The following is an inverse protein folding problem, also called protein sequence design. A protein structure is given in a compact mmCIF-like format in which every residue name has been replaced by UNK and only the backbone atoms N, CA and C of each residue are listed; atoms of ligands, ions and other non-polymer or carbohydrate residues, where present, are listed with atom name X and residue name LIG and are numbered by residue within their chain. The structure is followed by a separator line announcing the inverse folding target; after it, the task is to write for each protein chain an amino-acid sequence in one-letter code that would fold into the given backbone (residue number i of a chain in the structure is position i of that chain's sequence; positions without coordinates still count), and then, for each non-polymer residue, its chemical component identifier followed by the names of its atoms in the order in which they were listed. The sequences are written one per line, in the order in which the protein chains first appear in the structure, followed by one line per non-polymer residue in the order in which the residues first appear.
data_IF_979929013951
#
_entry.id   IF_979929013951
#
_cell.length_a   1.000
_cell.length_b   1.000
_cell.length_c   1.000
_cell.angle_alpha   90.00
_cell.angle_beta   90.00
_cell.angle_gamma   90.00
#
_symmetry.space_group_name_H-M   'P 1'
#
loop_
_entity.id
_entity.type
_entity.pdbx_description
1 polymer ?
#
# COMPACT_ATOMS: atom_id res chain seq x y z
N UNK A 1 -29.17 -19.26 62.84
CA UNK A 1 -28.90 -18.75 62.34
C UNK A 1 -28.79 -20.04 60.58
N UNK A 2 -29.71 -19.29 59.61
CA UNK A 2 -30.08 -19.71 58.24
C UNK A 2 -29.58 -19.09 57.18
N UNK A 3 -28.47 -20.13 56.99
CA UNK A 3 -27.63 -19.32 55.47
C UNK A 3 -28.94 -19.54 54.91
N UNK A 4 -28.61 -18.23 54.29
CA UNK A 4 -29.09 -17.52 52.98
C UNK A 4 -28.07 -18.60 51.69
N UNK A 5 -29.67 -18.71 51.40
CA UNK A 5 -28.75 -19.42 49.65
C UNK A 5 -28.16 -18.20 48.66
N UNK A 6 -27.09 -18.14 48.52
CA UNK A 6 -26.12 -17.35 47.61
C UNK A 6 -27.24 -17.30 46.24
N UNK A 7 -27.98 -16.95 45.94
CA UNK A 7 -28.65 -16.68 44.68
C UNK A 7 -27.46 -16.75 43.67
N UNK A 8 -27.33 -17.31 42.23
CA UNK A 8 -26.03 -17.58 41.37
C UNK A 8 -26.25 -16.01 40.72
N UNK A 9 -25.18 -15.13 40.64
CA UNK A 9 -24.91 -13.83 40.27
C UNK A 9 -24.84 -14.22 38.55
N UNK A 10 -26.18 -13.84 38.03
CA UNK A 10 -26.80 -13.80 36.40
C UNK A 10 -25.65 -13.16 35.93
N UNK A 11 -24.73 -13.37 35.51
CA UNK A 11 -23.67 -12.79 34.63
C UNK A 11 -24.89 -12.73 33.08
N UNK A 12 -25.53 -11.73 33.31
CA UNK A 12 -26.17 -10.13 32.30
C UNK A 12 -24.83 -10.20 31.52
N UNK A 13 -24.61 -10.91 30.63
CA UNK A 13 -24.10 -10.55 29.69
C UNK A 13 -24.90 -9.41 28.81
N UNK A 14 -23.91 -8.23 29.06
CA UNK A 14 -24.51 -6.72 28.77
C UNK A 14 -24.52 -7.12 26.94
N UNK A 15 -25.11 -7.69 26.66
CA UNK A 15 -25.61 -7.59 25.10
C UNK A 15 -25.59 -5.92 25.17
N UNK A 16 -25.16 -5.23 24.51
CA UNK A 16 -25.16 -3.58 24.34
C UNK A 16 -26.35 -3.61 23.39
N UNK A 17 -27.32 -2.71 23.68
CA UNK A 17 -28.52 -2.49 22.66
C UNK A 17 -27.78 -2.04 21.48
N UNK A 18 -29.13 -2.22 20.18
CA UNK A 18 -28.61 -1.67 19.24
C UNK A 18 -27.92 -0.01 18.85
N UNK A 19 -29.28 0.33 19.86
CA UNK A 19 -28.64 2.11 20.01
C UNK A 19 -27.11 2.41 20.48
N UNK A 20 -26.76 1.61 21.86
CA UNK A 20 -25.34 1.82 22.42
C UNK A 20 -24.40 1.64 21.28
N UNK A 21 -24.63 0.18 20.63
CA UNK A 21 -23.46 -0.17 19.65
C UNK A 21 -23.42 0.85 18.23
N UNK A 22 -24.61 1.59 17.76
CA UNK A 22 -24.74 2.95 16.91
C UNK A 22 -23.67 4.09 17.69
N UNK A 23 -24.06 4.12 18.68
CA UNK A 23 -23.39 5.53 19.71
C UNK A 23 -22.06 5.13 20.04
N UNK A 24 -21.36 3.61 20.10
CA UNK A 24 -20.48 3.51 20.20
C UNK A 24 -19.44 3.62 18.99
N UNK A 25 -20.17 3.06 17.86
CA UNK A 25 -19.10 3.27 16.32
C UNK A 25 -19.53 4.90 15.81
N UNK A 26 -20.18 5.74 16.50
CA UNK A 26 -20.26 6.79 16.18
C UNK A 26 -19.29 7.93 16.48
N UNK A 27 -19.05 7.49 17.96
CA UNK A 27 -17.95 7.87 19.02
C UNK A 27 -16.34 7.40 18.28
N UNK A 28 -16.07 6.09 18.07
CA UNK A 28 -15.55 5.59 17.20
C UNK A 28 -14.67 6.17 16.21
N UNK A 29 -15.75 6.49 15.58
CA UNK A 29 -15.60 7.08 13.89
C UNK A 29 -15.03 8.35 13.92
N UNK A 30 -15.94 10.00 15.51
CA UNK A 30 -15.18 10.33 15.48
C UNK A 30 -13.77 10.63 16.04
N UNK A 31 -13.89 10.10 16.92
CA UNK A 31 -11.88 10.17 17.38
C UNK A 31 -11.20 9.43 16.35
N UNK A 32 -11.38 8.59 15.27
CA UNK A 32 -10.49 7.88 14.26
C UNK A 32 -10.61 9.45 13.21
N UNK A 33 -11.13 10.08 13.37
CA UNK A 33 -11.77 11.36 12.31
C UNK A 33 -11.06 12.26 12.71
N UNK A 34 -10.87 13.22 13.84
CA UNK A 34 -10.44 13.95 14.42
C UNK A 34 -8.87 13.56 14.24
N UNK A 35 -8.12 11.99 14.81
CA UNK A 35 -6.65 11.77 14.32
C UNK A 35 -6.10 12.29 12.93
N UNK A 36 -7.17 11.95 12.33
CA UNK A 36 -6.96 12.08 10.99
C UNK A 36 -6.45 12.98 10.60
N UNK A 37 -7.74 14.02 10.89
CA UNK A 37 -7.73 15.54 10.67
C UNK A 37 -6.52 16.33 11.35
N UNK A 38 -6.56 16.08 12.45
CA UNK A 38 -4.70 16.41 13.17
C UNK A 38 -3.53 16.33 12.71
N UNK A 39 -3.79 15.21 12.07
CA UNK A 39 -2.21 14.58 11.74
C UNK A 39 -1.99 15.25 10.24
N UNK A 40 -3.47 15.53 9.69
CA UNK A 40 -3.29 16.10 8.04
C UNK A 40 -2.84 17.60 8.34
N UNK A 41 -3.51 18.15 9.09
CA UNK A 41 -3.00 19.38 9.36
C UNK A 41 -1.82 19.60 10.13
N UNK A 42 -1.02 18.70 10.26
CA UNK A 42 0.30 18.77 11.47
C UNK A 42 1.55 18.56 10.15
N UNK A 43 1.14 18.11 9.05
CA UNK A 43 1.92 17.87 8.12
C UNK A 43 2.08 19.10 7.02
N UNK A 44 0.85 19.98 7.06
CA UNK A 44 0.96 21.03 5.75
C UNK A 44 1.79 22.40 6.13
N UNK A 45 2.75 22.34 7.24
CA UNK A 45 4.02 23.08 7.15
C UNK A 45 5.15 22.28 6.47
N UNK A 46 5.36 21.16 6.41
CA UNK A 46 6.10 20.23 5.82
C UNK A 46 5.74 19.91 4.13
N UNK A 47 5.72 20.75 3.49
CA UNK A 47 5.19 20.87 1.95
C UNK A 47 6.49 20.34 1.44
N UNK A 48 7.50 20.43 1.86
CA UNK A 48 8.89 19.96 0.95
C UNK A 48 9.29 18.46 1.09
N UNK A 49 9.27 18.13 2.34
CA UNK A 49 9.04 16.93 2.50
C UNK A 49 8.39 16.26 2.37
N UNK A 50 6.99 16.44 2.78
CA UNK A 50 5.62 15.57 1.74
C UNK A 50 6.26 15.27 0.53
N UNK A 51 5.74 16.41 -0.31
CA UNK A 51 6.94 16.66 -1.63
C UNK A 51 7.83 15.26 -1.88
N UNK A 52 9.01 15.47 -1.32
CA UNK A 52 9.96 14.42 -1.49
C UNK A 52 9.85 13.49 -1.39
N UNK A 53 9.01 12.57 -0.34
CA UNK A 53 8.59 11.75 -0.02
C UNK A 53 7.55 10.81 -0.96
N UNK A 54 6.91 11.79 -1.48
CA UNK A 54 5.46 10.73 -2.58
C UNK A 54 6.47 11.07 -4.14
N UNK A 55 7.46 11.88 -4.10
CA UNK A 55 8.55 11.77 -5.46
C UNK A 55 9.61 10.83 -5.55
N UNK A 56 9.56 10.04 -4.15
CA UNK A 56 10.74 9.31 -3.57
C UNK A 56 10.50 8.62 -5.04
N UNK A 57 9.68 7.33 -5.31
CA UNK A 57 9.97 6.20 -5.63
C UNK A 57 9.99 6.26 -7.51
N UNK A 58 9.37 7.35 -7.96
CA UNK A 58 9.87 7.72 -9.37
C UNK A 58 11.31 8.16 -9.16
N UNK A 59 11.92 8.69 -8.28
CA UNK A 59 13.54 9.21 -8.81
C UNK A 59 14.15 7.58 -8.35
N UNK A 60 13.48 6.80 -7.61
CA UNK A 60 14.37 5.11 -7.32
C UNK A 60 14.57 4.71 -8.72
N UNK A 61 12.99 4.84 -9.17
CA UNK A 61 12.79 4.39 -10.73
C UNK A 61 13.83 4.97 -11.75
N UNK A 62 14.04 6.26 -11.67
CA UNK A 62 14.37 7.21 -12.47
C UNK A 62 15.93 6.59 -12.73
N UNK A 63 16.67 6.82 -11.08
CA UNK A 63 18.04 6.31 -10.69
C UNK A 63 18.56 5.07 -11.46
N UNK A 64 17.91 4.06 -11.45
CA UNK A 64 18.09 2.42 -11.91
C UNK A 64 18.15 2.74 -13.07
N UNK A 65 17.25 3.45 -14.08
CA UNK A 65 17.05 3.16 -15.40
C UNK A 65 18.15 4.32 -16.15
N UNK A 66 18.43 5.26 -15.24
CA UNK A 66 19.82 6.37 -15.62
C UNK A 66 21.11 5.12 -15.60
N UNK A 67 21.32 4.92 -14.42
CA UNK A 67 22.37 4.14 -14.72
C UNK A 67 22.62 2.70 -15.80
N UNK A 68 21.63 1.68 -15.81
CA UNK A 68 21.56 1.18 -16.78
C UNK A 68 21.55 1.84 -17.88
N UNK A 69 21.11 2.58 -18.25
CA UNK A 69 21.13 3.40 -19.10
C UNK A 69 22.75 3.86 -19.99
N UNK A 70 23.18 4.63 -18.83
CA UNK A 70 25.10 4.99 -18.77
C UNK A 70 25.87 3.79 -18.76
N UNK A 71 25.58 2.27 -17.95
CA UNK A 71 26.24 1.65 -18.16
C UNK A 71 26.29 0.29 -20.05
N UNK A 72 24.90 0.60 -20.43
CA UNK A 72 24.61 0.41 -21.75
C UNK A 72 25.34 1.00 -22.90
N UNK A 73 25.92 2.50 -22.46
CA UNK A 73 26.72 3.05 -23.46
C UNK A 73 27.96 2.97 -23.27
N UNK A 74 28.30 3.04 -21.88
CA UNK A 74 29.77 2.36 -21.91
C UNK A 74 30.17 0.96 -22.44
N UNK A 75 29.56 0.40 -22.05
CA UNK A 75 29.17 -1.11 -23.24
C UNK A 75 29.40 -1.05 -24.35
N UNK A 76 28.52 -0.28 -25.27
CA UNK A 76 28.78 0.10 -26.85
C UNK A 76 29.95 0.66 -26.98
N UNK A 77 30.67 1.69 -26.01
CA UNK A 77 32.27 2.52 -26.18
C UNK A 77 33.27 1.07 -26.33
N UNK A 78 32.93 0.52 -25.39
CA UNK A 78 33.63 -1.11 -25.05
C UNK A 78 33.93 -1.88 -26.56
N UNK A 79 32.41 -2.14 -26.71
CA UNK A 79 32.44 -2.74 -27.87
C UNK A 79 33.00 -2.59 -29.38
N UNK A 80 32.65 -1.15 -29.73
CA UNK A 80 34.08 -0.47 -30.50
C UNK A 80 35.13 -0.14 -30.60
N UNK A 81 35.48 -0.66 -29.48
CA UNK A 81 37.11 -0.27 -28.87
C UNK A 81 37.92 0.79 -29.05
N UNK A 82 36.51 1.68 -28.52
CA UNK A 82 37.34 3.29 -28.01
C UNK A 82 36.23 4.33 -28.51
N UNK A 83 35.88 5.46 -27.67
CA UNK A 83 34.66 6.11 -27.86
C UNK A 83 35.12 7.25 -29.43
N UNK A 84 35.75 7.37 -29.80
CA UNK A 84 36.25 7.38 -31.53
C UNK A 84 35.59 6.54 -32.46
N UNK A 85 35.26 5.46 -32.26
CA UNK A 85 34.54 4.52 -33.16
C UNK A 85 32.99 4.61 -33.15
N UNK A 86 32.60 5.33 -31.80
CA UNK A 86 30.87 5.20 -32.12
C UNK A 86 30.08 6.39 -32.72
N UNK A 87 29.09 6.52 -32.92
CA UNK A 87 27.93 7.29 -33.54
C UNK A 87 28.72 9.05 -32.99
N UNK A 88 28.55 9.85 -33.61
CA UNK A 88 29.15 11.04 -32.92
C UNK A 88 28.33 11.54 -31.80
N UNK A 89 27.35 11.26 -31.69
CA UNK A 89 26.03 11.71 -31.44
C UNK A 89 25.94 11.16 -29.88
N UNK A 90 26.46 9.90 -30.00
CA UNK A 90 26.65 8.51 -28.84
C UNK A 90 28.24 9.91 -28.14
N UNK A 91 28.85 9.91 -28.64
CA UNK A 91 30.04 10.50 -28.46
C UNK A 91 30.04 11.50 -27.57
N UNK A 92 29.47 12.21 -27.85
CA UNK A 92 28.87 13.66 -27.15
C UNK A 92 27.72 13.33 -25.60
N UNK A 93 27.09 12.41 -25.98
CA UNK A 93 26.08 12.07 -24.55
C UNK A 93 26.61 11.20 -23.51
N UNK A 94 28.47 10.51 -24.26
CA UNK A 94 29.01 9.25 -22.81
C UNK A 94 29.83 10.92 -22.33
N UNK A 95 30.11 11.53 -23.30
CA UNK A 95 31.37 12.39 -22.63
C UNK A 95 30.01 13.46 -21.54
N UNK A 96 29.18 13.84 -22.05
CA UNK A 96 28.91 14.66 -21.07
C UNK A 96 28.16 13.99 -19.52
N UNK A 97 27.54 12.69 -19.61
CA UNK A 97 27.39 11.58 -18.59
C UNK A 97 28.38 11.29 -17.93
N UNK A 98 29.70 11.08 -18.39
CA UNK A 98 30.89 10.90 -17.66
C UNK A 98 31.05 12.42 -16.69
N UNK A 99 31.33 13.76 -16.90
CA UNK A 99 30.74 14.73 -16.77
C UNK A 99 30.00 14.59 -15.39
N UNK A 100 28.79 14.73 -15.66
CA UNK A 100 27.73 14.90 -14.87
C UNK A 100 27.06 13.79 -14.23
N UNK A 101 27.47 12.26 -14.39
CA UNK A 101 26.60 11.13 -14.00
C UNK A 101 26.03 11.20 -12.34
N UNK A 102 27.13 12.25 -11.93
CA UNK A 102 26.81 12.04 -10.13
C UNK A 102 26.07 13.11 -9.95
N UNK A 103 26.20 14.02 -10.43
CA UNK A 103 25.05 15.48 -10.22
C UNK A 103 23.95 14.99 -10.69
N UNK A 104 23.53 14.18 -11.53
CA UNK A 104 22.18 14.02 -12.29
C UNK A 104 21.88 13.17 -11.30
N UNK A 105 22.56 11.91 -10.82
CA UNK A 105 22.22 10.67 -9.78
C UNK A 105 21.04 11.89 -8.22
N UNK A 106 22.33 12.80 -8.33
CA UNK A 106 21.92 13.39 -6.97
C UNK A 106 20.66 14.20 -7.33
N UNK A 107 20.38 15.07 -8.70
CA UNK A 107 19.32 15.43 -8.59
C UNK A 107 19.49 16.96 -8.52
N UNK A 108 21.44 17.59 -8.00
CA UNK A 108 21.29 18.64 -7.91
C UNK A 108 22.25 19.40 -9.35
N UNK A 109 21.64 18.75 -10.52
CA UNK A 109 22.32 19.21 -12.01
C UNK A 109 21.60 20.15 -12.31
N UNK A 110 21.91 21.41 -12.71
CA UNK A 110 21.59 22.89 -12.83
C UNK A 110 20.29 23.34 -13.53
N UNK A 111 19.89 21.97 -14.10
CA UNK A 111 19.45 22.34 -15.38
C UNK A 111 18.41 20.58 -15.50
N UNK A 112 17.65 20.25 -14.47
CA UNK A 112 17.04 18.43 -14.20
C UNK A 112 16.19 18.40 -15.76
N UNK A 113 15.72 19.36 -15.94
CA UNK A 113 14.52 19.83 -17.39
C UNK A 113 15.59 19.81 -19.04
N UNK A 114 16.93 20.08 -18.75
CA UNK A 114 17.55 20.10 -19.65
C UNK A 114 18.53 18.66 -19.88
N UNK A 115 18.64 17.50 -19.08
CA UNK A 115 18.64 16.01 -18.64
C UNK A 115 18.22 15.60 -20.04
N UNK A 116 17.24 16.23 -21.44
CA UNK A 116 16.99 15.82 -22.06
C UNK A 116 18.10 15.86 -23.49
N UNK A 117 19.09 15.04 -23.19
CA UNK A 117 20.33 15.48 -23.93
C UNK A 117 20.07 15.34 -25.21
N UNK A 118 20.53 15.72 -26.03
CA UNK A 118 20.89 16.03 -27.70
C UNK A 118 21.33 14.15 -28.09
N UNK A 119 20.02 13.98 -28.13
CA UNK A 119 20.07 12.24 -28.37
C UNK A 119 19.39 11.63 -27.46
N UNK A 120 18.08 11.10 -27.82
CA UNK A 120 17.48 9.75 -27.54
C UNK A 120 17.46 9.36 -25.93
N UNK A 121 18.17 9.86 -24.55
CA UNK A 121 17.45 9.69 -23.75
C UNK A 121 16.99 10.97 -22.61
N UNK A 122 14.77 10.22 -23.05
CA UNK A 122 14.25 11.23 -22.10
C UNK A 122 13.28 11.07 -21.20
N UNK A 123 13.78 10.47 -20.15
CA UNK A 123 13.23 11.06 -18.77
C UNK A 123 13.45 11.96 -17.98
N UNK A 124 12.91 12.81 -17.84
CA UNK A 124 12.83 14.21 -17.16
C UNK A 124 12.84 13.48 -15.41
N UNK A 125 14.17 13.95 -14.75
CA UNK A 125 13.87 13.92 -13.27
C UNK A 125 12.81 14.65 -12.64
N UNK A 126 12.70 15.48 -13.16
CA UNK A 126 11.02 16.19 -11.87
C UNK A 126 9.92 15.79 -13.05
N UNK A 127 8.85 15.65 -12.19
CA UNK A 127 7.71 14.84 -12.49
C UNK A 127 6.90 16.32 -12.88
N UNK A 128 6.31 16.53 -14.33
CA UNK A 128 5.29 17.61 -14.54
C UNK A 128 4.38 17.74 -14.19
N UNK A 129 3.81 18.93 -13.76
CA UNK A 129 2.55 19.66 -13.78
C UNK A 129 1.87 20.05 -14.78
N UNK A 130 0.29 19.73 -15.25
CA UNK A 130 -0.32 20.49 -16.22
C UNK A 130 -0.73 22.25 -15.27
N UNK A 131 -0.87 22.17 -14.52
CA UNK A 131 -1.15 23.64 -13.83
C UNK A 131 -1.25 23.42 -12.36
N UNK A 132 -1.05 24.40 -11.40
CA UNK A 132 -1.45 24.82 -9.83
C UNK A 132 -1.87 24.02 -9.13
N UNK A 133 -3.00 24.21 -9.96
CA UNK A 133 -3.99 23.22 -9.16
C UNK A 133 -3.86 22.10 -8.70
N UNK A 134 -3.18 21.53 -10.23
CA UNK A 134 -2.81 19.68 -9.90
C UNK A 134 -1.77 19.89 -8.82
N UNK A 135 -1.27 20.72 -8.69
CA UNK A 135 0.00 20.44 -7.58
C UNK A 135 -1.01 20.36 -6.48
N UNK A 136 -1.51 21.65 -6.15
CA UNK A 136 -2.45 21.87 -4.52
C UNK A 136 -2.67 20.85 -4.59
N UNK A 137 -3.59 20.01 -5.74
CA UNK A 137 -4.64 18.58 -5.12
C UNK A 137 -3.93 17.48 -4.87
N UNK A 138 -2.42 17.56 -5.57
CA UNK A 138 -1.64 16.23 -5.61
C UNK A 138 -0.95 16.52 -3.86
N UNK A 139 -0.62 18.15 -3.43
CA UNK A 139 -0.14 18.06 -2.27
C UNK A 139 -1.50 17.41 -1.03
N UNK A 140 -2.41 18.21 -1.56
CA UNK A 140 -3.75 18.05 -0.25
C UNK A 140 -3.56 16.57 0.01
N UNK A 141 -4.27 15.85 -1.32
CA UNK A 141 -4.50 14.00 -0.91
C UNK A 141 -2.69 13.21 -0.58
N UNK A 142 -2.01 14.08 -1.09
CA UNK A 142 -1.05 13.47 0.10
C UNK A 142 -0.69 13.32 1.43
N UNK A 143 -1.16 14.98 1.65
CA UNK A 143 -1.15 15.27 3.33
C UNK A 143 -1.83 14.46 3.85
N UNK A 144 -3.55 13.55 2.96
CA UNK A 144 -4.25 12.99 4.02
C UNK A 144 -3.23 11.55 3.90
N UNK A 145 -2.92 11.43 2.97
CA UNK A 145 -2.88 9.73 3.02
C UNK A 145 -1.09 9.58 4.08
N UNK A 146 -0.66 10.54 4.10
CA UNK A 146 0.67 10.46 5.38
C UNK A 146 -0.11 10.67 6.83
N UNK A 147 -1.19 11.74 6.67
CA UNK A 147 -1.88 11.54 7.34
C UNK A 147 -2.64 10.53 8.15
N UNK A 148 -3.35 9.79 7.62
CA UNK A 148 -4.07 8.74 7.97
C UNK A 148 -2.69 7.55 8.02
N UNK A 149 -1.91 7.49 7.77
CA UNK A 149 -0.50 6.80 7.97
C UNK A 149 0.03 6.79 9.60
N UNK A 150 0.14 8.23 9.93
CA UNK A 150 0.37 8.73 10.92
C UNK A 150 -0.50 8.14 12.13
N UNK A 151 -1.91 8.57 11.37
CA UNK A 151 -3.09 8.38 12.65
C UNK A 151 -3.25 6.77 12.36
N UNK A 152 -2.58 5.82 11.68
CA UNK A 152 -2.67 4.53 11.85
C UNK A 152 -3.05 4.06 13.31
N UNK A 153 -2.21 4.27 13.77
CA UNK A 153 -1.81 3.04 15.46
C UNK A 153 -3.64 3.41 16.37
N UNK A 154 -4.51 4.53 15.83
CA UNK A 154 -5.49 5.03 16.62
C UNK A 154 -6.64 4.48 15.57
N UNK A 155 -6.61 4.76 14.32
CA UNK A 155 -7.49 4.11 13.62
C UNK A 155 -7.79 2.73 13.61
N UNK A 156 -6.90 1.69 13.24
CA UNK A 156 -7.17 0.64 13.49
C UNK A 156 -7.08 0.33 15.03
N UNK A 157 -6.66 0.49 16.01
CA UNK A 157 -7.64 0.72 17.32
C UNK A 157 -8.84 0.71 17.50
N UNK A 158 -9.27 1.81 17.15
CA UNK A 158 -10.51 2.25 16.82
C UNK A 158 -11.69 1.06 16.41
N UNK A 159 -11.04 0.49 14.65
CA UNK A 159 -11.94 -0.28 13.97
C UNK A 159 -11.87 -1.65 14.52
N UNK A 160 -10.66 -2.24 15.23
CA UNK A 160 -10.20 -3.12 15.60
C UNK A 160 -10.96 -3.77 17.21
N UNK A 161 -11.23 -2.26 18.17
CA UNK A 161 -12.31 -2.74 19.46
C UNK A 161 -13.87 -2.50 18.69
N UNK A 162 -13.91 -1.71 18.08
CA UNK A 162 -15.64 -1.89 17.29
C UNK A 162 -15.73 -3.74 16.87
N UNK A 163 -14.39 -4.14 16.10
CA UNK A 163 -15.21 -5.36 15.50
C UNK A 163 -14.77 -6.23 16.79
N UNK A 164 -14.06 -6.44 17.59
CA UNK A 164 -14.28 -6.92 18.96
C UNK A 164 -15.31 -7.03 19.74
N UNK A 165 -16.15 -6.04 19.55
CA UNK A 165 -17.70 -5.77 20.52
C UNK A 165 -18.32 -7.01 20.57
N UNK A 166 -18.44 -7.58 19.28
CA UNK A 166 -19.28 -8.20 19.42
C UNK A 166 -18.73 -9.74 19.97
N UNK A 167 -17.51 -10.01 20.16
CA UNK A 167 -16.79 -11.31 20.80
C UNK A 167 -16.44 -11.42 22.30
N UNK A 168 -16.61 -12.59 22.63
CA UNK A 168 -15.73 -13.38 24.11
C UNK A 168 -15.67 -12.77 24.31
N UNK A 169 -15.19 -12.58 25.91
CA UNK A 169 -13.71 -12.09 26.31
C UNK A 169 -12.55 -12.28 26.44
N UNK A 170 -12.80 -13.70 26.00
CA UNK A 170 -11.68 -14.66 26.22
C UNK A 170 -11.40 -14.38 24.31
N UNK A 171 -11.84 -14.14 23.86
CA UNK A 171 -11.75 -14.29 22.15
C UNK A 171 -11.25 -13.19 21.99
N UNK A 172 -11.28 -11.77 22.72
CA UNK A 172 -11.29 -10.51 22.54
C UNK A 172 -8.98 -10.52 23.18
N UNK A 173 -8.94 -11.34 24.00
CA UNK A 173 -8.06 -11.34 24.21
C UNK A 173 -6.72 -11.57 23.22
N UNK A 174 -7.19 -12.68 22.38
CA UNK A 174 -6.46 -13.18 21.16
C UNK A 174 -6.34 -12.24 20.18
N UNK A 175 -7.72 -11.95 20.07
CA UNK A 175 -7.28 -10.48 18.96
C UNK A 175 -6.60 -9.39 19.09
N UNK A 176 -6.57 -8.44 20.23
CA UNK A 176 -5.54 -8.04 21.47
C UNK A 176 -4.17 -8.08 21.23
N UNK A 177 -3.66 -9.21 21.23
CA UNK A 177 -2.19 -10.30 21.16
C UNK A 177 -1.66 -9.92 19.55
N UNK A 178 -2.91 -10.02 18.56
CA UNK A 178 -2.42 -10.30 17.57
C UNK A 178 -2.60 -7.99 16.55
N UNK A 179 -3.28 -7.90 17.55
CA UNK A 179 -3.06 -6.44 17.29
C UNK A 179 -1.68 -5.79 16.97
N UNK A 180 -0.58 -5.86 17.15
CA UNK A 180 0.25 -5.25 17.16
C UNK A 180 1.20 -5.69 15.35
N UNK A 181 1.03 -6.63 15.43
CA UNK A 181 0.70 -7.54 13.82
C UNK A 181 0.21 -6.73 12.92
N UNK A 182 -0.64 -6.15 12.86
CA UNK A 182 -1.95 -5.21 12.15
C UNK A 182 -0.95 -4.18 12.06
N UNK A 183 -0.36 -3.49 13.19
CA UNK A 183 0.19 -2.17 12.84
C UNK A 183 1.58 -2.80 11.50
N UNK A 184 2.34 -3.53 12.05
CA UNK A 184 3.19 -4.30 11.38
C UNK A 184 2.84 -4.47 10.08
N UNK A 185 1.78 -5.55 9.54
CA UNK A 185 1.14 -5.54 8.09
C UNK A 185 0.78 -4.14 7.60
N UNK A 186 0.04 -3.19 7.96
CA UNK A 186 -0.10 -2.32 7.37
C UNK A 186 1.43 -1.33 7.30
N UNK A 187 2.61 -1.22 7.82
CA UNK A 187 3.75 -0.69 7.44
C UNK A 187 4.33 -1.61 6.36
N UNK A 188 4.38 -3.06 6.34
CA UNK A 188 4.92 -3.67 5.40
C UNK A 188 3.72 -3.79 4.29
N UNK A 189 2.78 -3.19 4.02
CA UNK A 189 2.20 -3.18 3.13
C UNK A 189 2.20 -1.78 2.27
N UNK A 190 2.01 -0.97 3.14
CA UNK A 190 2.40 -0.25 2.19
C UNK A 190 3.51 0.14 1.77
N UNK A 191 4.58 -0.14 2.81
CA UNK A 191 6.02 -0.12 2.33
C UNK A 191 6.22 -0.72 1.06
N UNK A 192 5.61 -1.81 1.01
CA UNK A 192 6.09 -2.84 -0.36
C UNK A 192 5.44 -2.44 -1.45
N UNK A 193 3.71 -1.86 -1.30
CA UNK A 193 3.79 -0.97 -2.29
C UNK A 193 4.11 0.30 -3.00
N UNK A 194 5.29 1.10 -1.70
CA UNK A 194 5.84 2.32 -2.11
C UNK A 194 7.15 1.84 -2.34
N UNK A 195 7.89 0.97 -2.05
CA UNK A 195 9.33 0.81 -2.63
C UNK A 195 9.41 -0.30 -3.88
N UNK A 196 8.27 -1.16 -3.95
CA UNK A 196 8.73 -2.53 -4.93
C UNK A 196 7.49 -1.93 -6.01
N UNK A 197 6.06 -2.24 -5.23
CA UNK A 197 5.10 -2.15 -6.65
C UNK A 197 5.28 -0.71 -7.53
N UNK A 198 5.68 0.37 -6.75
CA UNK A 198 4.87 1.46 -8.04
C UNK A 198 6.42 1.58 -8.73
N UNK A 199 7.72 1.66 -7.97
CA UNK A 199 8.80 1.33 -9.04
C UNK A 199 8.69 0.34 -9.92
N UNK A 200 8.42 -0.62 -9.74
CA UNK A 200 8.97 -1.80 -11.02
C UNK A 200 7.79 -1.83 -11.57
N UNK A 201 6.47 -1.24 -11.26
CA UNK A 201 4.89 -1.34 -12.29
C UNK A 201 5.48 0.06 -13.12
N UNK A 202 6.01 1.08 -12.51
CA UNK A 202 6.80 2.58 -13.48
C UNK A 202 7.49 2.17 -14.62
N UNK A 203 8.22 1.29 -13.85
CA UNK A 203 10.16 0.60 -14.86
C UNK A 203 9.33 -0.23 -16.03
N UNK A 204 7.94 -1.14 -15.52
CA UNK A 204 7.00 -1.90 -16.94
C UNK A 204 6.36 -1.50 -17.96
N UNK A 205 5.89 0.13 -17.45
CA UNK A 205 5.26 0.99 -17.85
C UNK A 205 5.61 1.92 -19.02
N UNK A 206 6.92 2.31 -18.53
CA UNK A 206 8.05 2.88 -19.64
C UNK A 206 9.05 2.25 -20.02
N UNK A 207 9.22 0.67 -20.10
CA UNK A 207 9.55 -0.07 -20.43
C UNK A 207 8.90 -0.77 -21.68
N UNK A 208 7.98 -0.73 -22.14
CA UNK A 208 6.80 -0.85 -23.13
C UNK A 208 6.35 0.27 -24.09
N UNK A 209 7.63 1.72 -23.53
CA UNK A 209 7.11 2.47 -24.98
C UNK A 209 7.89 1.89 -25.73
N UNK A 210 7.27 2.88 -27.17
CA UNK A 210 8.31 3.14 -28.56
C UNK A 210 8.63 4.81 -28.45
N UNK A 211 9.75 4.56 -27.71
CA UNK A 211 10.64 6.40 -27.38
C UNK A 211 11.09 7.26 -28.91
N UNK A 212 11.01 6.48 -30.00
CA UNK A 212 10.48 6.72 -31.19
C UNK A 212 9.51 7.69 -31.63
N UNK A 213 8.46 6.96 -31.35
CA UNK A 213 6.94 7.38 -31.77
C UNK A 213 6.07 8.30 -30.72
N UNK A 214 6.48 7.59 -29.35
CA UNK A 214 5.83 8.61 -28.26
C UNK A 214 6.63 9.12 -27.05
N UNK A 215 6.09 10.59 -26.76
CA UNK A 215 7.27 11.46 -26.11
C UNK A 215 6.48 10.80 -24.60
N UNK A 216 7.11 10.21 -23.52
CA UNK A 216 6.54 10.13 -22.24
C UNK A 216 6.22 11.66 -21.20
N UNK A 217 5.35 11.74 -21.40
CA UNK A 217 5.09 12.76 -20.39
C UNK A 217 3.83 12.62 -19.38
N UNK A 218 4.61 11.72 -18.27
CA UNK A 218 3.69 11.79 -16.92
C UNK A 218 3.92 12.72 -16.03
N UNK A 219 2.62 12.86 -15.67
CA UNK A 219 2.27 14.12 -15.27
C UNK A 219 1.85 13.41 -13.13
N UNK A 220 2.21 14.54 -12.57
CA UNK A 220 2.29 14.64 -11.26
C UNK A 220 1.08 14.03 -11.07
N UNK A 221 -0.05 14.35 -11.03
CA UNK A 221 -1.14 13.55 -10.29
C UNK A 221 -1.58 11.93 -10.78
N UNK A 222 -1.21 11.79 -12.35
CA UNK A 222 -1.24 10.29 -12.69
C UNK A 222 -0.17 9.78 -11.83
N UNK A 223 1.07 10.02 -11.89
CA UNK A 223 1.98 9.49 -10.97
C UNK A 223 1.69 9.56 -9.46
N UNK A 224 0.86 10.56 -9.12
CA UNK A 224 0.28 10.36 -7.32
C UNK A 224 -0.80 9.63 -7.29
N UNK A 225 -1.86 9.40 -8.40
CA UNK A 225 -3.19 8.65 -8.24
C UNK A 225 -2.63 7.55 -8.44
N UNK A 226 -1.52 6.81 -9.38
CA UNK A 226 -1.20 5.20 -9.44
C UNK A 226 -0.54 5.27 -8.07
N UNK A 227 0.28 6.14 -7.71
CA UNK A 227 1.04 5.41 -5.93
C UNK A 227 0.16 5.53 -4.91
N UNK A 228 -0.80 6.48 -5.11
CA UNK A 228 -2.18 6.45 -3.89
C UNK A 228 -2.72 5.17 -4.35
N UNK A 229 -3.16 4.78 -4.97
CA UNK A 229 -4.28 3.59 -5.73
C UNK A 229 -3.47 2.23 -5.07
N UNK A 230 -2.14 1.93 -5.69
CA UNK A 230 -1.28 1.13 -5.46
C UNK A 230 -1.13 0.88 -3.79
N UNK A 231 -0.38 1.40 -3.28
CA UNK A 231 0.06 2.04 -1.95
C UNK A 231 -1.00 1.78 -0.65
N UNK A 232 -2.15 2.49 -0.96
CA UNK A 232 -3.27 2.37 -0.45
C UNK A 232 -3.98 1.04 -0.60
N UNK A 233 -4.28 0.31 -1.49
CA UNK A 233 -4.76 -0.90 -1.87
C UNK A 233 -3.62 -2.09 -0.76
N UNK A 234 -2.68 -2.01 -1.22
CA UNK A 234 -1.72 -3.00 -0.49
C UNK A 234 -1.62 -2.52 1.34
N UNK A 235 -1.82 -1.71 1.73
CA UNK A 235 -2.18 -1.53 2.79
C UNK A 235 -3.26 -1.88 3.72
N UNK A 236 -4.48 -1.90 2.72
CA UNK A 236 -5.51 -2.28 2.98
C UNK A 236 -5.72 -3.83 3.23
N UNK A 237 -4.84 -4.40 2.17
CA UNK A 237 -4.86 -5.78 1.82
C UNK A 237 -4.15 -6.67 2.74
N UNK A 238 -3.07 -6.01 3.02
CA UNK A 238 -2.45 -6.46 4.17
C UNK A 238 -3.29 -6.82 5.72
N UNK A 239 -4.46 -5.99 5.87
CA UNK A 239 -4.96 -6.29 6.79
C UNK A 239 -5.95 -7.38 6.64
N UNK A 240 -5.90 -8.37 5.39
CA UNK A 240 -7.01 -8.98 4.92
C UNK A 240 -7.19 -10.28 6.06
N UNK A 241 -5.50 -11.19 6.37
CA UNK A 241 -4.93 -12.20 6.92
C UNK A 241 -5.80 -11.87 9.10
N UNK A 242 -5.58 -11.22 9.51
CA UNK A 242 -6.64 -10.35 10.75
C UNK A 242 -8.06 -10.65 10.10
N UNK A 243 -8.21 -9.66 9.26
CA UNK A 243 -10.11 -9.60 9.62
C UNK A 243 -10.39 -11.34 8.81
N UNK A 244 -10.12 -12.09 8.22
CA UNK A 244 -10.34 -13.33 8.08
C UNK A 244 -10.03 -14.19 9.55
N UNK A 245 -9.28 -13.61 10.25
CA UNK A 245 -9.15 -14.57 11.45
C UNK A 245 -10.53 -13.74 12.24
N UNK A 246 -10.22 -12.65 12.02
CA UNK A 246 -11.76 -12.05 13.36
C UNK A 246 -13.52 -12.38 12.40
N UNK A 247 -13.74 -12.85 11.26
CA UNK A 247 -14.93 -12.84 10.72
C UNK A 247 -14.85 -14.52 11.02
N UNK A 248 -13.81 -15.58 11.84
CA UNK A 248 -13.88 -16.39 11.65
C UNK A 248 -14.21 -16.96 13.13
N UNK A 249 -13.40 -15.95 14.06
CA UNK A 249 -13.84 -15.93 15.82
C UNK A 249 -15.15 -15.56 15.99
N UNK A 250 -15.67 -14.14 15.42
CA UNK A 250 -17.17 -13.73 15.33
C UNK A 250 -18.01 -14.91 14.74
N UNK A 251 -17.63 -15.89 13.87
CA UNK A 251 -18.50 -16.90 13.18
C UNK A 251 -19.55 -16.73 12.04
N UNK A 252 -18.95 -15.11 11.31
CA UNK A 252 -19.59 -15.27 10.40
C UNK A 252 -19.48 -15.89 9.16
N UNK A 253 -18.00 -16.36 9.29
CA UNK A 253 -17.35 -17.18 8.06
C UNK A 253 -16.57 -18.49 8.85
N UNK A 254 -16.47 -19.24 8.45
CA UNK A 254 -16.07 -20.75 8.63
C UNK A 254 -14.70 -20.81 7.60
N UNK A 255 -13.63 -21.72 8.77
CA UNK A 255 -12.81 -21.72 7.96
C UNK A 255 -13.05 -22.70 7.01
N UNK A 256 -13.98 -23.83 6.95
CA UNK A 256 -14.36 -24.11 5.72
C UNK A 256 -14.64 -23.82 4.70
N UNK A 257 -15.26 -23.00 4.64
CA UNK A 257 -16.06 -21.96 4.06
C UNK A 257 -15.09 -21.21 2.95
N UNK A 258 -13.82 -21.02 3.74
CA UNK A 258 -12.94 -19.73 3.30
C UNK A 258 -12.33 -21.10 2.00
N UNK A 259 -11.91 -22.42 2.82
CA UNK A 259 -10.74 -23.03 1.86
C UNK A 259 -11.67 -23.99 0.73
N UNK A 260 -13.05 -23.56 0.80
CA UNK A 260 -13.96 -24.20 -0.29
C UNK A 260 -13.60 -23.07 -1.52
N UNK A 261 -14.01 -21.83 -0.90
CA UNK A 261 -14.37 -21.03 -1.90
C UNK A 261 -13.16 -20.28 -2.32
N UNK A 262 -11.54 -20.41 -2.17
CA UNK A 262 -10.46 -20.09 -2.62
C UNK A 262 -10.04 -19.77 -3.57
N UNK A 263 -11.08 -20.29 -5.06
CA UNK A 263 -10.11 -20.32 -6.40
C UNK A 263 -11.43 -18.85 -6.76
N UNK A 264 -12.61 -18.82 -6.49
CA UNK A 264 -13.10 -17.34 -6.45
C UNK A 264 -12.70 -15.93 -5.52
N UNK A 265 -11.62 -16.48 -4.46
CA UNK A 265 -11.37 -15.56 -3.90
C UNK A 265 -10.20 -14.96 -4.72
N UNK A 266 -9.54 -16.08 -5.23
CA UNK A 266 -8.31 -15.57 -5.81
C UNK A 266 -8.72 -14.99 -7.21
N UNK A 267 -9.94 -15.22 -8.11
CA UNK A 267 -10.67 -14.77 -9.21
C UNK A 267 -10.83 -13.16 -8.57
N UNK A 268 -11.29 -13.14 -7.36
CA UNK A 268 -11.42 -11.58 -6.83
C UNK A 268 -10.47 -10.68 -6.51
N UNK A 269 -9.80 -11.25 -6.52
CA UNK A 269 -7.86 -10.57 -6.41
C UNK A 269 -7.39 -10.21 -7.55
N UNK A 270 -7.49 -11.37 -8.70
CA UNK A 270 -7.24 -10.37 -10.12
C UNK A 270 -8.34 -9.73 -10.30
N UNK A 271 -9.43 -9.60 -10.35
CA UNK A 271 -10.45 -8.32 -10.59
C UNK A 271 -10.05 -7.18 -9.72
N UNK A 272 -9.89 -7.26 -8.79
CA UNK A 272 -9.50 -6.17 -7.95
C UNK A 272 -8.40 -5.60 -8.08
N UNK A 273 -7.34 -6.20 -8.89
CA UNK A 273 -6.02 -5.34 -8.79
C UNK A 273 -6.40 -5.02 -10.71
N UNK A 274 -7.15 -5.51 -11.42
CA UNK A 274 -6.69 -5.12 -12.61
C UNK A 274 -7.53 -3.70 -12.62
N UNK A 275 -8.71 -3.52 -11.37
CA UNK A 275 -9.54 -2.11 -11.09
C UNK A 275 -8.64 -1.19 -10.79
N UNK A 276 -7.44 -1.77 -10.09
CA UNK A 276 -6.68 -1.00 -9.28
C UNK A 276 -5.19 -0.65 -9.61
N UNK A 277 -4.62 -1.65 -10.81
CA UNK A 277 -3.74 -0.80 -11.24
C UNK A 277 -4.41 -0.54 -12.74
N UNK A 278 -3.22 0.13 -14.09
CA UNK A 278 -3.26 0.18 -15.16
C UNK A 278 -3.33 -0.74 -15.62
N UNK A 279 -4.33 -0.97 -17.16
CA UNK A 279 -4.53 -2.23 -17.73
C UNK A 279 -3.18 -3.44 -18.27
N UNK A 280 -2.41 -3.68 -17.32
CA UNK A 280 -1.05 -4.34 -17.30
C UNK A 280 -1.34 -5.31 -16.92
N UNK A 281 -0.94 -6.36 -17.49
CA UNK A 281 -0.89 -7.78 -16.49
C UNK A 281 0.14 -7.55 -15.77
N UNK A 282 1.36 -7.09 -15.91
CA UNK A 282 2.81 -7.02 -14.72
C UNK A 282 2.42 -6.56 -13.79
N UNK A 283 2.26 -5.12 -13.28
CA UNK A 283 1.59 -4.63 -12.32
C UNK A 283 0.36 -5.42 -11.82
N UNK A 284 -1.11 -6.14 -12.27
CA UNK A 284 -1.88 -6.45 -11.93
C UNK A 284 -1.54 -7.89 -11.49
N UNK A 285 -0.20 -8.51 -11.85
CA UNK A 285 0.34 -9.97 -11.06
C UNK A 285 1.07 -9.61 -9.70
N UNK A 286 2.13 -8.66 -9.90
CA UNK A 286 2.60 -7.52 -8.95
C UNK A 286 1.41 -7.21 -7.37
N UNK A 287 0.44 -7.07 -7.71
CA UNK A 287 -0.31 -6.67 -6.87
C UNK A 287 -1.08 -7.74 -6.31
N UNK A 288 -1.77 -8.81 -7.20
CA UNK A 288 -2.51 -10.16 -6.92
C UNK A 288 -1.65 -11.44 -6.15
N UNK A 289 -0.65 -11.15 -6.61
CA UNK A 289 0.77 -12.49 -6.25
C UNK A 289 0.66 -12.33 -4.36
N UNK A 290 0.80 -11.41 -3.76
CA UNK A 290 0.93 -10.35 -2.12
C UNK A 290 -0.61 -10.87 -1.88
N UNK A 291 -1.50 -10.51 -2.54
CA UNK A 291 -2.60 -10.78 -2.23
C UNK A 291 -3.22 -12.49 -1.67
N UNK A 292 -3.15 -12.70 -3.14
CA UNK A 292 -3.15 -14.42 -2.49
C UNK A 292 -2.56 -15.52 -1.23
N UNK A 293 -1.07 -14.67 -1.57
CA UNK A 293 -0.11 -14.79 -0.23
C UNK A 293 -0.53 -14.97 1.30
N UNK A 294 -1.23 -13.51 1.14
CA UNK A 294 -2.12 -13.25 2.97
C UNK A 294 -2.96 -13.79 2.61
N UNK A 295 -3.81 -14.22 1.80
CA UNK A 295 -5.30 -14.72 1.91
C UNK A 295 -4.66 -16.45 2.88
N UNK A 296 -3.66 -17.16 1.89
CA UNK A 296 -2.97 -18.23 2.45
C UNK A 296 -2.79 -17.98 3.86
N UNK A 297 -1.84 -17.05 4.05
CA UNK A 297 -1.26 -16.96 5.40
C UNK A 297 -2.52 -16.64 6.67
N UNK A 298 -3.85 -15.93 5.90
CA UNK A 298 -4.87 -16.19 7.10
C UNK A 298 -5.85 -17.24 7.11
N UNK A 299 -5.94 -18.16 6.22
CA UNK A 299 -6.11 -20.11 5.67
C UNK A 299 -5.34 -20.06 7.13
N UNK A 300 -4.44 -20.32 6.95
CA UNK A 300 -3.47 -20.67 8.21
C UNK A 300 -3.57 -20.27 9.89
N UNK A 301 -3.79 -18.84 9.60
CA UNK A 301 -4.35 -18.60 10.89
C UNK A 301 -5.77 -18.99 11.61
N UNK A 302 -6.45 -19.20 10.47
CA UNK A 302 -7.93 -19.43 10.93
C UNK A 302 -7.63 -20.77 11.28
N UNK A 303 -7.21 -21.56 10.94
CA UNK A 303 -6.97 -23.26 11.06
C UNK A 303 -6.70 -23.55 12.60
N UNK A 304 -5.86 -22.31 12.70
CA UNK A 304 -4.69 -22.90 13.89
C UNK A 304 -5.55 -22.39 15.08
N UNK A 305 -6.67 -21.37 15.14
CA UNK A 305 -7.50 -20.59 16.05
C UNK A 305 -9.11 -21.42 16.17
N UNK A 306 -9.02 -22.77 14.56
CA UNK A 306 -10.30 -23.49 15.20
C UNK A 306 -9.73 -24.50 15.63
N UNK A 307 -8.31 -24.99 15.41
CA UNK A 307 -7.92 -26.42 16.47
C UNK A 307 -8.16 -25.90 17.79
N UNK A 308 -7.98 -24.23 18.26
CA UNK A 308 -7.92 -24.38 19.73
C UNK A 308 -9.27 -24.20 20.32
N UNK A 309 -10.78 -23.81 19.73
CA UNK A 309 -11.82 -23.91 19.51
C UNK A 309 -12.66 -24.98 19.13
N UNK A 310 -12.41 -26.09 19.87
CA UNK A 310 -14.01 -27.26 19.61
C UNK A 310 -14.90 -27.11 19.37
N UNK A 311 -15.54 -27.46 18.24
CA UNK A 311 -16.99 -27.44 17.35
C UNK A 311 -17.53 -27.04 18.45
N UNK A 312 -18.12 -25.90 18.39
CA UNK A 312 -19.58 -25.95 19.31
C UNK A 312 -20.54 -25.75 18.35
N UNK A 313 -21.35 -27.12 18.35
CA UNK A 313 -22.50 -26.65 17.78
C UNK A 313 -23.40 -25.78 18.39
N UNK A 314 -23.76 -25.36 17.09
CA UNK A 314 -25.10 -24.37 17.08
C UNK A 314 -25.90 -25.26 18.05
N UNK A 315 -26.58 -24.40 19.10
CA UNK A 315 -27.44 -25.19 19.68
C UNK A 315 -28.94 -25.20 18.73
N UNK A 316 -29.54 -26.10 19.42
CA UNK A 316 -30.74 -26.06 18.95
C UNK A 316 -31.24 -25.61 19.70
N UNK A 317 -32.00 -24.36 19.29
CA UNK A 317 -32.37 -23.20 20.04
C UNK A 317 -34.11 -24.13 19.62
N UNK A 318 -35.13 -24.92 20.18
CA UNK A 318 -36.35 -25.64 19.81
C UNK A 318 -37.33 -24.30 19.19
N UNK A 319 -37.82 -24.86 17.92
CA UNK A 319 -39.52 -24.59 17.87
C UNK A 319 -40.12 -25.56 16.59
#
# INVERSE_FOLDING_TARGET
MTAEPLEPRDEHLERMSFGDHLEELRRRLLISLIAVVVAVFGFMPFKQEVTAVYVQPYRIMWNRAFEAHCDRLEQEVADAGGLENVHPVTQEIVKFLRAHKAEALAGTFPAPGQLEIHGNFRMPYALKATGGLEDFWVFMAATILFGLMVAAPIVLYQIWAFLSAGMYEREKRTVRRVFPFALLLLILGVSFGYFVVVPYGLYFLTSMMNWFQVEPMLTVNQYFTLLLMLTAALGFVFQMPLLMLALVKVGIVTHATLKKNWRYIILGFFCVSAMLTPPDPFTQIMMAVPMVFLYLLGLFLTARATRVSGPQPLGEAGA
#
